data_IF_719285832304
#
_entry.id   IF_719285832304
#
_cell.length_a   1.000
_cell.length_b   1.000
_cell.length_c   1.000
_cell.angle_alpha   90.00
_cell.angle_beta   90.00
_cell.angle_gamma   90.00
#
_symmetry.space_group_name_H-M   'P 1'
#
loop_
_entity.id
_entity.type
_entity.pdbx_description
1 polymer ?
#
# COMPACT_ATOMS: atom_id res chain seq x y z
N UNK A 1 12.76 -24.51 -2.23
CA UNK A 1 13.80 -23.31 -1.78
C UNK A 1 13.72 -22.49 -0.44
N UNK A 2 12.83 -23.23 0.80
CA UNK A 2 12.91 -22.85 1.73
C UNK A 2 12.01 -21.65 1.89
N UNK A 3 10.93 -21.29 0.98
CA UNK A 3 9.70 -19.79 1.63
C UNK A 3 8.88 -20.25 2.12
N UNK A 4 8.31 -18.80 2.35
CA UNK A 4 7.02 -18.71 2.63
C UNK A 4 5.90 -18.56 1.60
N UNK A 5 4.81 -19.05 1.94
CA UNK A 5 3.47 -18.79 1.14
C UNK A 5 2.23 -18.08 2.09
N UNK A 6 2.00 -17.01 1.79
CA UNK A 6 0.96 -16.47 3.08
C UNK A 6 -0.21 -16.15 1.50
N UNK A 7 -1.25 -16.97 1.93
CA UNK A 7 -2.70 -16.97 1.12
C UNK A 7 -3.54 -15.76 2.25
N UNK A 8 -3.52 -14.66 1.86
CA UNK A 8 -3.76 -13.26 2.60
C UNK A 8 -5.60 -13.58 2.92
N UNK A 9 -6.31 -14.46 2.45
CA UNK A 9 -7.71 -14.46 2.33
C UNK A 9 -7.90 -15.60 3.43
N UNK A 10 -7.14 -16.58 3.74
CA UNK A 10 -7.23 -17.27 4.96
C UNK A 10 -6.68 -16.71 5.94
N UNK A 11 -6.33 -15.60 6.46
CA UNK A 11 -6.85 -14.99 7.42
C UNK A 11 -5.59 -14.93 8.04
N UNK A 12 -5.13 -15.89 8.54
CA UNK A 12 -4.31 -16.32 9.35
C UNK A 12 -3.04 -15.96 9.43
N UNK A 13 -2.27 -15.36 7.78
CA UNK A 13 -1.04 -14.16 8.22
C UNK A 13 -1.88 -12.89 7.98
N UNK A 14 -0.94 -12.37 8.94
CA UNK A 14 -1.32 -10.84 9.10
C UNK A 14 -0.33 -10.02 8.87
N UNK A 15 -0.49 -8.60 8.60
CA UNK A 15 0.55 -7.06 8.48
C UNK A 15 -0.27 -6.44 9.34
N UNK A 16 0.54 -5.71 10.22
CA UNK A 16 -0.58 -4.79 11.15
C UNK A 16 -0.25 -3.60 10.17
N UNK A 17 -1.79 -3.15 10.39
CA UNK A 17 -1.87 -1.74 9.63
C UNK A 17 -1.26 -0.64 10.30
N UNK A 18 -1.12 -0.76 11.80
CA UNK A 18 -0.92 0.35 12.78
C UNK A 18 0.88 0.20 12.83
N UNK A 19 1.79 -0.57 12.60
CA UNK A 19 3.52 -0.73 12.31
C UNK A 19 3.56 0.18 11.64
N UNK A 20 4.51 1.20 11.96
CA UNK A 20 5.04 1.94 11.10
C UNK A 20 6.36 1.67 10.32
N UNK A 21 5.40 2.18 8.86
CA UNK A 21 6.28 2.16 7.79
C UNK A 21 6.56 3.03 7.15
N UNK A 22 8.02 3.19 6.73
CA UNK A 22 8.66 4.30 5.73
C UNK A 22 9.05 3.89 4.85
N UNK A 23 8.64 4.79 3.34
CA UNK A 23 9.55 4.08 1.86
C UNK A 23 9.96 5.28 1.28
N UNK A 24 9.70 6.46 2.01
CA UNK A 24 11.08 7.69 1.71
C UNK A 24 12.08 8.01 2.72
N UNK A 25 12.82 7.38 1.56
CA UNK A 25 14.28 7.48 3.45
C UNK A 25 15.08 8.34 1.85
N UNK A 26 14.78 9.06 1.06
CA UNK A 26 15.69 9.91 -0.05
C UNK A 26 16.16 11.19 0.84
N UNK A 27 15.31 11.46 2.23
CA UNK A 27 15.89 12.63 2.81
C UNK A 27 17.65 12.50 3.22
N UNK A 28 18.63 12.82 2.04
CA UNK A 28 19.47 12.96 2.41
C UNK A 28 20.19 13.73 3.33
N UNK A 29 20.25 13.45 4.82
CA UNK A 29 20.67 14.34 5.66
C UNK A 29 21.65 15.34 5.01
N UNK A 30 22.82 15.19 4.74
CA UNK A 30 23.43 16.02 3.86
C UNK A 30 23.05 17.11 3.02
N UNK A 31 21.67 16.77 1.95
CA UNK A 31 21.75 17.88 1.47
C UNK A 31 21.38 19.13 1.83
N UNK A 32 22.20 19.86 1.87
CA UNK A 32 21.77 21.17 2.22
C UNK A 32 20.67 22.12 1.23
N UNK A 33 20.38 22.07 0.05
CA UNK A 33 19.69 22.56 -0.47
C UNK A 33 18.35 22.17 -0.80
N UNK A 34 17.96 21.27 0.03
CA UNK A 34 16.78 20.64 0.24
C UNK A 34 15.89 21.97 1.25
N UNK A 35 14.71 22.19 0.87
CA UNK A 35 14.08 23.09 2.23
C UNK A 35 13.70 22.24 2.94
N UNK A 36 13.91 23.00 4.38
CA UNK A 36 13.63 22.10 5.13
C UNK A 36 12.39 21.69 5.99
N UNK A 37 11.77 22.44 5.05
CA UNK A 37 9.98 21.37 5.04
C UNK A 37 10.00 19.78 4.70
N UNK A 38 10.73 19.41 3.54
CA UNK A 38 11.34 18.60 2.95
C UNK A 38 12.41 17.50 3.20
N UNK A 39 12.97 18.24 4.45
CA UNK A 39 14.18 17.08 4.81
C UNK A 39 13.76 16.13 5.77
N UNK A 40 12.61 16.18 6.61
CA UNK A 40 12.36 15.17 7.35
C UNK A 40 10.43 14.94 7.02
N UNK A 41 10.22 13.99 6.92
CA UNK A 41 8.64 13.62 6.65
C UNK A 41 9.27 11.89 7.52
N UNK A 42 9.31 12.34 8.73
CA UNK A 42 9.44 10.89 9.71
C UNK A 42 8.78 9.77 9.21
N UNK A 43 9.39 8.46 9.41
CA UNK A 43 8.64 7.46 9.72
C UNK A 43 7.15 7.58 10.13
N UNK A 44 7.08 8.15 10.93
CA UNK A 44 5.61 8.12 11.62
C UNK A 44 4.65 9.19 11.14
N UNK A 45 4.82 9.99 10.61
CA UNK A 45 4.29 10.64 9.60
C UNK A 45 3.87 10.89 8.08
N UNK A 46 4.91 10.20 7.53
CA UNK A 46 4.94 9.20 6.84
C UNK A 46 3.54 7.86 6.49
N UNK A 47 3.78 7.33 8.06
CA UNK A 47 2.68 6.23 8.10
C UNK A 47 1.03 6.86 8.35
N UNK A 48 1.29 7.86 9.49
CA UNK A 48 -0.54 8.57 9.00
C UNK A 48 -0.62 9.00 7.91
N UNK A 49 -0.18 9.65 7.25
CA UNK A 49 -0.77 9.73 6.02
C UNK A 49 -0.97 8.68 5.26
N UNK A 50 -0.18 7.68 4.82
CA UNK A 50 -0.41 6.15 4.55
C UNK A 50 -2.49 5.65 5.07
N UNK A 51 -2.25 5.97 6.33
CA UNK A 51 -3.12 5.35 7.16
C UNK A 51 -4.25 6.10 6.98
N UNK A 52 -4.36 7.53 6.21
CA UNK A 52 -5.52 8.44 5.93
C UNK A 52 -5.88 7.90 4.61
N UNK A 53 -5.22 7.45 3.84
CA UNK A 53 -5.30 6.86 2.09
C UNK A 53 -6.06 4.94 2.57
N UNK A 54 -5.16 4.52 3.77
CA UNK A 54 -6.32 3.55 4.03
C UNK A 54 -7.30 3.66 4.65
N UNK A 55 -7.87 4.70 5.43
CA UNK A 55 -9.10 4.80 5.56
C UNK A 55 -9.77 5.02 4.59
N UNK A 56 -9.72 6.27 3.61
CA UNK A 56 -10.22 6.76 3.06
C UNK A 56 -10.59 5.68 1.83
N UNK A 57 -9.53 4.53 1.63
CA UNK A 57 -9.81 3.30 0.64
C UNK A 57 -11.05 2.31 1.23
N UNK A 58 -10.72 2.07 2.09
CA UNK A 58 -11.72 1.29 3.19
C UNK A 58 -13.33 1.96 3.44
N UNK A 59 -13.64 2.76 3.59
CA UNK A 59 -14.87 3.64 3.67
C UNK A 59 -14.39 5.09 3.18
N UNK A 60 -16.13 5.23 2.89
CA UNK A 60 -16.40 6.57 2.51
C UNK A 60 -16.61 7.66 3.73
N UNK A 61 -15.34 8.04 4.33
CA UNK A 61 -15.07 8.88 5.73
C UNK A 61 -14.89 10.46 4.90
N UNK A 62 -15.79 11.11 5.86
CA UNK A 62 -15.72 12.68 5.34
C UNK A 62 -14.00 13.08 5.62
N UNK A 63 -13.31 14.10 5.22
CA UNK A 63 -12.71 15.17 5.63
C UNK A 63 -12.67 15.33 6.95
N UNK A 64 -13.61 15.66 8.32
CA UNK A 64 -13.54 15.78 9.31
C UNK A 64 -13.39 14.34 10.19
N UNK A 65 -13.94 13.42 9.39
CA UNK A 65 -13.77 12.23 9.98
C UNK A 65 -11.96 11.26 10.18
N UNK A 66 -12.12 11.61 9.02
CA UNK A 66 -10.13 11.26 8.87
C UNK A 66 -9.48 12.02 9.42
N UNK A 67 -9.46 13.47 9.65
CA UNK A 67 -8.79 14.21 10.18
C UNK A 67 -9.05 14.00 12.11
N UNK A 68 -10.21 13.34 12.29
CA UNK A 68 -10.09 13.39 13.67
C UNK A 68 -9.59 12.02 13.96
N UNK A 69 -9.42 10.89 12.87
CA UNK A 69 -8.93 10.02 13.15
C UNK A 69 -7.88 9.61 13.06
N UNK A 70 -6.93 10.57 12.61
CA UNK A 70 -5.61 11.03 12.98
C UNK A 70 -5.09 11.47 14.51
N UNK A 71 -6.08 12.50 14.76
CA UNK A 71 -6.05 12.82 16.03
C UNK A 71 -6.20 11.43 17.37
N UNK A 72 -6.84 10.68 16.84
CA UNK A 72 -6.88 9.06 17.59
C UNK A 72 -5.45 8.83 17.21
N UNK A 73 -5.37 8.47 16.07
CA UNK A 73 -4.15 7.54 16.03
C UNK A 73 -2.85 8.44 16.68
N UNK A 74 -2.38 9.58 16.69
CA UNK A 74 -1.30 10.30 17.53
C UNK A 74 -1.44 10.30 18.70
N UNK A 75 -2.83 10.32 19.32
CA UNK A 75 -3.18 9.88 20.96
C UNK A 75 -2.71 8.38 21.17
N UNK A 76 -2.53 7.53 20.78
CA UNK A 76 -2.72 6.17 20.38
C UNK A 76 -1.48 5.84 20.15
N UNK A 77 -0.29 6.45 19.51
CA UNK A 77 0.70 6.12 19.28
C UNK A 77 1.54 6.89 20.55
N UNK A 78 0.79 7.83 20.91
CA UNK A 78 1.87 8.81 21.74
C UNK A 78 1.35 7.53 23.64
N UNK A 79 0.40 7.17 23.51
CA UNK A 79 0.00 6.54 24.77
C UNK A 79 0.66 5.03 24.74
N UNK A 80 1.42 5.02 23.74
CA UNK A 80 2.14 3.40 23.36
C UNK A 80 3.70 3.65 23.51
N UNK A 81 3.94 5.46 23.84
CA UNK A 81 5.07 5.55 23.78
C UNK A 81 5.95 5.49 22.13
N UNK A 82 5.27 5.76 21.52
CA UNK A 82 5.87 6.19 19.86
C UNK A 82 5.11 7.22 19.10
N UNK A 83 6.51 8.14 18.84
CA UNK A 83 6.78 9.47 18.53
C UNK A 83 7.59 9.20 17.17
N UNK A 84 7.84 10.76 17.63
CA UNK A 84 8.78 11.11 15.72
C UNK A 84 10.29 10.35 16.11
N UNK A 85 10.67 10.49 17.35
CA UNK A 85 11.85 10.21 17.99
C UNK A 85 11.92 8.97 18.28
N UNK A 86 11.51 7.77 18.18
CA UNK A 86 11.17 6.19 18.79
C UNK A 86 12.38 5.42 17.55
N UNK A 87 13.73 4.89 18.11
CA UNK A 87 14.31 3.65 17.06
C UNK A 87 13.44 3.06 17.24
N UNK A 88 12.70 2.87 15.87
CA UNK A 88 12.06 1.69 15.46
C UNK A 88 13.30 -0.03 15.01
N UNK A 89 14.05 0.02 15.28
CA UNK A 89 15.32 -1.01 14.99
C UNK A 89 14.92 -1.59 15.99
N UNK A 90 14.61 -1.81 17.16
CA UNK A 90 14.92 -2.78 18.27
C UNK A 90 12.94 -2.77 18.38
N UNK A 91 11.96 -2.28 18.01
CA UNK A 91 10.89 -2.90 18.05
C UNK A 91 10.16 -4.10 17.20
N UNK A 92 9.53 -4.99 18.20
CA UNK A 92 8.98 -6.22 18.19
C UNK A 92 7.31 -5.94 17.14
N UNK A 93 6.61 -6.70 16.26
CA UNK A 93 5.48 -6.51 16.00
C UNK A 93 4.60 -6.39 16.74
N UNK A 94 4.54 -7.11 18.00
CA UNK A 94 4.08 -6.80 19.58
C UNK A 94 4.19 -5.69 20.41
N UNK A 95 4.94 -5.07 19.80
CA UNK A 95 5.47 -3.63 20.45
C UNK A 95 4.10 -2.22 19.64
N UNK A 96 3.57 -2.75 18.92
CA UNK A 96 3.17 -1.66 18.01
C UNK A 96 1.49 -2.11 18.30
N UNK A 97 0.54 -0.56 18.54
CA UNK A 97 -1.17 -1.40 18.84
C UNK A 97 -1.75 -1.62 17.27
N UNK A 98 -2.74 -2.30 17.44
CA UNK A 98 -3.44 -3.43 16.25
C UNK A 98 -4.84 -2.14 16.28
N UNK A 99 -5.56 -3.01 15.02
CA UNK A 99 -6.93 -2.13 15.29
C UNK A 99 -7.57 -2.06 16.28
N UNK A 100 -8.08 -3.49 16.85
CA UNK A 100 -9.04 -3.07 17.77
C UNK A 100 -8.63 -2.26 19.21
N UNK A 101 -7.34 -2.06 19.35
CA UNK A 101 -6.71 -1.00 20.16
C UNK A 101 -7.24 0.04 19.66
N UNK A 102 -7.01 0.38 18.50
CA UNK A 102 -7.27 1.88 17.84
C UNK A 102 -9.08 2.45 17.81
N UNK A 103 -9.59 0.84 17.94
CA UNK A 103 -11.14 1.03 18.40
C UNK A 103 -11.39 1.30 19.93
N UNK A 104 -10.69 0.30 20.34
CA UNK A 104 -11.27 0.47 21.78
C UNK A 104 -10.56 1.76 22.78
N UNK A 105 -9.44 2.55 22.15
CA UNK A 105 -9.43 3.84 22.19
C UNK A 105 -10.42 5.18 21.87
N UNK A 106 -11.10 4.42 20.85
CA UNK A 106 -11.75 5.59 20.03
C UNK A 106 -13.90 5.28 20.94
N UNK A 107 -13.38 3.92 20.88
CA UNK A 107 -15.30 3.74 21.91
C UNK A 107 -14.70 4.71 23.42
N UNK A 108 -13.53 4.27 24.13
CA UNK A 108 -13.29 5.45 25.28
C UNK A 108 -13.35 6.89 25.33
N UNK A 109 -12.92 7.22 24.53
CA UNK A 109 -13.13 8.80 24.01
C UNK A 109 -14.10 9.12 23.71
N UNK A 110 -15.16 8.26 22.84
CA UNK A 110 -16.86 8.35 22.93
C UNK A 110 -17.70 8.52 24.36
N UNK A 111 -17.25 7.56 24.71
CA UNK A 111 -17.88 7.34 26.33
C UNK A 111 -17.44 8.43 27.38
N UNK A 112 -16.05 8.92 27.55
CA UNK A 112 -15.42 10.19 28.22
C UNK A 112 -15.65 11.14 27.10
N UNK A 113 -16.56 11.42 26.39
CA UNK A 113 -16.58 12.87 25.88
C UNK A 113 -17.26 13.98 26.83
N UNK A 114 -16.51 14.93 26.90
CA UNK A 114 -16.92 15.81 27.37
C UNK A 114 -17.78 17.26 26.87
N UNK A 115 -18.29 17.56 26.30
CA UNK A 115 -19.45 18.57 25.45
C UNK A 115 -19.44 19.97 26.13
N UNK A 116 -19.16 19.96 27.47
CA UNK A 116 -18.94 21.36 28.32
C UNK A 116 -17.22 22.05 27.98
N UNK A 117 -16.03 21.30 27.51
CA UNK A 117 -14.99 21.26 26.95
C UNK A 117 -14.69 21.89 25.27
N UNK A 118 -14.20 22.43 25.14
CA UNK A 118 -13.45 22.82 23.84
C UNK A 118 -12.88 21.61 23.04
N UNK A 119 -13.45 21.06 21.96
CA UNK A 119 -13.07 19.85 21.38
C UNK A 119 -12.44 19.96 19.95
N UNK A 120 -11.86 19.50 19.22
CA UNK A 120 -11.77 19.65 17.65
C UNK A 120 -12.00 18.65 17.08
N UNK A 121 -13.39 17.75 17.40
CA UNK A 121 -13.94 16.57 17.24
C UNK A 121 -15.39 17.01 17.94
N UNK A 122 -16.37 16.22 17.33
CA UNK A 122 -17.63 15.66 18.30
C UNK A 122 -17.95 14.61 18.21
N UNK A 123 -18.51 14.18 19.78
CA UNK A 123 -19.24 13.16 20.33
C UNK A 123 -19.54 11.72 18.70
N UNK A 124 -20.84 12.64 18.16
CA UNK A 124 -21.39 12.35 16.93
C UNK A 124 -20.35 11.91 15.65
N UNK A 125 -19.05 12.67 15.53
CA UNK A 125 -18.05 12.45 14.47
C UNK A 125 -17.61 10.88 14.73
N UNK A 126 -17.45 10.91 16.42
CA UNK A 126 -16.78 9.79 17.42
C UNK A 126 -17.61 8.51 17.17
N UNK A 127 -18.87 8.34 17.29
CA UNK A 127 -19.71 7.29 16.57
C UNK A 127 -19.79 7.09 15.67
N UNK A 128 -19.62 7.81 14.85
CA UNK A 128 -19.66 7.26 13.11
C UNK A 128 -18.45 6.88 12.73
N UNK A 129 -17.28 7.33 13.35
CA UNK A 129 -15.90 6.75 13.14
C UNK A 129 -16.02 5.02 13.48
N UNK A 130 -16.65 5.09 15.03
CA UNK A 130 -16.59 3.39 15.50
C UNK A 130 -17.93 2.90 14.40
N UNK A 131 -19.09 3.55 14.00
CA UNK A 131 -19.67 2.83 13.12
C UNK A 131 -19.19 2.29 11.64
N UNK A 132 -17.83 3.19 11.44
CA UNK A 132 -17.36 2.66 9.86
C UNK A 132 -16.25 1.77 10.22
N UNK A 133 -15.37 2.25 11.10
CA UNK A 133 -14.33 0.95 11.29
C UNK A 133 -14.80 -0.33 12.09
N UNK A 134 -15.97 -0.44 12.40
CA UNK A 134 -16.19 -1.56 12.97
C UNK A 134 -15.97 -3.00 12.54
N UNK A 135 -16.36 -2.97 11.34
CA UNK A 135 -16.26 -4.53 10.26
C UNK A 135 -14.63 -4.95 10.36
N UNK A 136 -13.91 -3.86 10.36
CA UNK A 136 -12.66 -3.47 10.06
C UNK A 136 -11.74 -4.40 11.44
N UNK A 137 -12.14 -3.72 12.55
CA UNK A 137 -11.46 -3.72 13.67
C UNK A 137 -12.05 -5.10 14.86
N UNK A 138 -13.46 -5.31 14.11
CA UNK A 138 -14.03 -6.06 15.48
C UNK A 138 -15.20 -7.28 14.48
N UNK A 139 -15.43 -6.85 13.35
CA UNK A 139 -16.46 -7.30 12.33
C UNK A 139 -16.05 -8.39 11.37
N UNK A 140 -16.55 -8.72 10.03
CA UNK A 140 -16.31 -9.84 9.09
C UNK A 140 -14.90 -9.33 8.85
N UNK A 141 -14.06 -8.83 8.48
CA UNK A 141 -13.32 -7.90 7.57
C UNK A 141 -11.97 -7.80 8.67
N UNK A 142 -12.39 -7.89 10.15
CA UNK A 142 -11.19 -7.96 11.15
C UNK A 142 -10.18 -9.39 10.57
N UNK A 143 -10.72 -10.44 10.19
CA UNK A 143 -9.76 -11.00 9.83
C UNK A 143 -8.98 -11.04 8.97
N UNK A 144 -9.11 -9.64 8.25
CA UNK A 144 -7.69 -9.45 7.22
C UNK A 144 -6.87 -8.03 8.06
N UNK A 145 -7.53 -7.42 8.46
CA UNK A 145 -6.53 -6.31 9.07
C UNK A 145 -6.33 -6.07 10.48
N UNK A 146 -6.99 -6.71 11.66
CA UNK A 146 -6.60 -6.99 12.74
C UNK A 146 -5.65 -7.90 13.42
N UNK A 147 -4.99 -7.67 14.17
CA UNK A 147 -3.74 -8.41 14.56
C UNK A 147 -2.15 -8.05 14.28
N UNK A 148 -1.26 -8.43 14.98
CA UNK A 148 0.32 -8.10 14.71
C UNK A 148 0.96 -9.04 13.71
N UNK A 149 2.12 -8.46 12.82
CA UNK A 149 2.64 -8.78 11.74
C UNK A 149 3.14 -10.03 12.25
N UNK A 150 2.62 -10.77 11.40
CA UNK A 150 3.21 -12.64 11.94
C UNK A 150 3.65 -12.91 10.65
N UNK A 151 4.09 -12.31 9.84
CA UNK A 151 5.04 -12.84 8.66
C UNK A 151 6.58 -13.38 9.22
N UNK A 152 6.65 -15.14 8.53
CA UNK A 152 8.34 -15.63 9.25
C UNK A 152 8.62 -15.05 8.14
N UNK A 153 10.32 -14.18 9.17
CA UNK A 153 11.22 -13.76 7.98
C UNK A 153 12.07 -14.95 6.87
N UNK A 154 11.82 -14.65 5.75
CA UNK A 154 12.21 -15.74 4.81
C UNK A 154 12.80 -15.19 3.45
N UNK A 155 13.84 -15.56 3.19
CA UNK A 155 14.39 -15.27 2.04
C UNK A 155 13.63 -15.26 0.74
N UNK A 156 12.13 -15.81 0.56
CA UNK A 156 11.18 -16.19 -0.80
C UNK A 156 9.91 -16.25 0.27
N UNK A 157 9.36 -14.87 -0.20
CA UNK A 157 7.86 -14.24 0.29
C UNK A 157 7.25 -14.31 -0.73
N UNK A 158 5.94 -15.14 -1.03
CA UNK A 158 4.99 -14.75 -1.84
C UNK A 158 3.68 -14.95 -1.19
N UNK A 159 2.89 -13.75 -1.39
CA UNK A 159 1.07 -13.79 -1.34
C UNK A 159 -0.05 -14.38 -2.15
N UNK A 160 -0.23 -14.97 -1.74
CA UNK A 160 -1.28 -15.68 -2.41
C UNK A 160 -2.71 -14.43 -2.61
N UNK A 161 -2.90 -13.54 -3.69
CA UNK A 161 -4.10 -12.30 -3.90
C UNK A 161 -5.36 -13.03 -4.47
N UNK A 162 -4.58 -14.44 -5.14
CA UNK A 162 -5.87 -14.92 -6.27
C UNK A 162 -7.38 -14.39 -5.56
N UNK A 163 -7.84 -14.89 -4.10
CA UNK A 163 -8.74 -15.31 -3.52
C UNK A 163 -9.48 -13.96 -3.56
N UNK A 164 -8.32 -12.62 -3.37
CA UNK A 164 -8.80 -11.37 -3.26
C UNK A 164 -10.08 -11.06 -4.42
N UNK A 165 -10.46 -11.57 -5.56
CA UNK A 165 -11.24 -10.79 -6.40
C UNK A 165 -12.59 -11.37 -5.91
N UNK A 166 -12.62 -11.88 -4.70
CA UNK A 166 -14.22 -12.62 -4.08
C UNK A 166 -14.55 -11.65 -3.00
N UNK A 167 -13.73 -10.81 -2.66
CA UNK A 167 -14.25 -9.69 -1.44
C UNK A 167 -14.90 -8.43 -2.01
N UNK A 168 -15.18 -7.87 -1.16
CA UNK A 168 -15.68 -6.61 -1.71
C UNK A 168 -14.36 -5.45 -2.14
N UNK A 169 -14.85 -4.63 -3.23
CA UNK A 169 -13.70 -3.93 -3.84
C UNK A 169 -13.41 -3.39 -2.95
N UNK A 170 -13.79 -2.30 -2.25
CA UNK A 170 -13.20 -1.74 -0.80
C UNK A 170 -12.08 -2.02 -0.04
N UNK A 171 -12.38 -3.74 0.68
CA UNK A 171 -12.02 -4.59 1.59
C UNK A 171 -10.33 -4.73 0.47
N UNK A 172 -10.95 -5.40 -0.58
CA UNK A 172 -9.52 -5.64 -1.55
C UNK A 172 -8.67 -4.82 -2.00
N UNK A 173 -8.74 -3.13 -2.19
CA UNK A 173 -7.97 -2.25 -2.63
C UNK A 173 -7.27 -2.01 -1.13
N UNK A 174 -8.25 -2.25 0.16
CA UNK A 174 -7.35 -1.97 1.03
C UNK A 174 -6.40 -2.99 1.24
N UNK A 175 -6.46 -4.00 1.31
CA UNK A 175 -5.70 -5.44 1.48
C UNK A 175 -4.27 -4.81 0.68
N UNK A 176 -4.86 -4.62 -0.64
CA UNK A 176 -3.49 -4.18 -1.47
C UNK A 176 -2.76 -3.09 -1.24
N UNK A 177 -3.63 -2.05 -0.86
CA UNK A 177 -2.39 -0.86 -0.33
C UNK A 177 -1.41 -1.31 0.84
N UNK A 178 -2.12 -2.25 1.75
CA UNK A 178 -1.40 -3.15 2.71
C UNK A 178 -0.22 -3.57 2.50
N UNK A 179 -0.16 -4.84 1.32
CA UNK A 179 0.61 -5.54 0.82
C UNK A 179 1.70 -4.16 0.36
N UNK A 180 1.37 -3.51 -0.47
CA UNK A 180 1.99 -2.27 -1.13
C UNK A 180 3.05 -1.66 -0.56
N UNK A 181 2.24 -1.49 1.28
CA UNK A 181 3.36 -0.67 1.82
C UNK A 181 4.27 -1.46 2.84
N UNK A 182 4.01 -2.44 3.03
CA UNK A 182 5.25 -3.77 3.25
C UNK A 182 5.53 -3.82 2.61
N UNK A 183 6.11 -4.35 1.34
CA UNK A 183 6.56 -4.11 -0.06
C UNK A 183 7.54 -3.65 -0.44
N UNK A 184 6.75 -1.74 -0.14
CA UNK A 184 7.60 -0.84 -0.47
C UNK A 184 8.34 -0.16 0.47
N UNK A 185 8.04 -0.80 1.86
CA UNK A 185 8.68 -0.26 2.83
C UNK A 185 10.65 -1.61 3.54
N UNK A 186 10.34 -2.70 2.57
CA UNK A 186 11.10 -3.91 2.29
C UNK A 186 12.09 -3.45 1.32
N UNK A 187 11.81 -2.50 0.23
CA UNK A 187 12.18 -2.40 -1.03
C UNK A 187 13.15 -1.31 -0.88
N UNK A 188 12.47 -0.40 0.04
CA UNK A 188 13.12 0.85 0.09
C UNK A 188 14.13 1.42 1.48
N UNK A 189 13.42 0.77 2.44
CA UNK A 189 14.41 1.11 3.51
C UNK A 189 15.33 -0.13 3.93
N UNK A 190 14.73 -1.60 3.56
CA UNK A 190 16.02 -2.78 3.98
C UNK A 190 16.63 -2.73 2.80
N UNK A 191 15.99 -2.42 1.27
CA UNK A 191 16.86 -2.29 -0.03
C UNK A 191 17.38 -4.12 -0.10
N UNK A 192 18.18 -3.72 -1.24
CA UNK A 192 18.50 -5.07 -1.55
C UNK A 192 17.95 -6.80 -2.07
N UNK A 193 16.35 -5.95 -2.23
CA UNK A 193 15.56 -7.07 -2.41
C UNK A 193 14.45 -6.61 -3.93
N UNK A 194 13.83 -8.19 -4.17
CA UNK A 194 13.58 -8.19 -5.34
C UNK A 194 11.70 -8.72 -5.25
N UNK A 195 10.93 -7.47 -5.67
CA UNK A 195 9.82 -7.57 -5.58
C UNK A 195 9.22 -8.02 -7.20
N UNK A 196 8.11 -9.07 -6.99
CA UNK A 196 7.30 -9.22 -8.19
C UNK A 196 5.77 -9.12 -8.19
N UNK A 197 5.18 -8.21 -8.81
CA UNK A 197 4.00 -8.01 -8.99
C UNK A 197 3.20 -8.84 -10.32
N UNK A 198 2.59 -9.91 -10.17
CA UNK A 198 1.76 -10.36 -11.26
C UNK A 198 0.60 -10.34 -11.20
N UNK A 199 -0.58 -10.23 -12.47
CA UNK A 199 -1.78 -9.68 -12.78
C UNK A 199 -1.77 -8.46 -12.18
N UNK A 200 -1.05 -7.98 -12.40
CA UNK A 200 -0.60 -6.13 -12.55
C UNK A 200 -2.06 -5.65 -12.36
N UNK A 201 -3.44 -5.90 -13.26
CA UNK A 201 -4.46 -5.35 -13.18
C UNK A 201 -5.10 -5.28 -12.07
N UNK A 202 -5.03 -6.24 -11.09
CA UNK A 202 -5.79 -6.27 -9.69
C UNK A 202 -5.45 -4.60 -9.01
N UNK A 203 -3.99 -4.41 -9.35
CA UNK A 203 -3.90 -3.26 -8.85
C UNK A 203 -4.26 -1.75 -9.20
N UNK A 204 -4.54 -2.01 -10.54
CA UNK A 204 -5.12 -0.65 -11.73
C UNK A 204 -6.49 0.59 -11.48
N UNK A 205 -7.14 -0.96 -10.14
CA UNK A 205 -8.34 -0.50 -9.71
C UNK A 205 -7.71 0.88 -8.89
N UNK A 206 -7.40 0.81 -8.37
CA UNK A 206 -6.95 1.75 -6.71
C UNK A 206 -5.92 3.05 -7.04
N UNK A 207 -6.03 4.28 -7.73
CA UNK A 207 -5.42 4.98 -7.53
C UNK A 207 -4.08 5.15 -6.89
N UNK A 208 -4.51 5.54 -6.08
CA UNK A 208 -3.62 5.22 -4.96
C UNK A 208 -2.19 4.20 -4.76
N UNK A 209 -2.72 2.95 -4.99
CA UNK A 209 -2.00 1.72 -5.41
C UNK A 209 -0.81 2.03 -6.62
N UNK A 210 -1.32 2.70 -8.01
CA UNK A 210 -0.68 2.98 -9.45
C UNK A 210 0.47 4.11 -8.21
N UNK A 211 -0.25 5.46 -7.73
CA UNK A 211 1.13 6.12 -7.06
C UNK A 211 2.47 5.34 -6.13
N UNK A 212 1.65 4.83 -5.51
CA UNK A 212 3.04 3.50 -4.79
C UNK A 212 3.75 3.20 -5.46
N UNK A 213 3.63 2.19 -6.44
CA UNK A 213 3.54 1.42 -7.27
C UNK A 213 4.63 2.05 -8.32
N UNK A 214 4.14 3.03 -9.21
CA UNK A 214 4.95 4.49 -9.75
C UNK A 214 6.42 4.91 -8.86
N UNK A 215 6.50 5.32 -7.92
CA UNK A 215 7.16 6.13 -6.72
C UNK A 215 8.38 5.07 -6.72
N UNK A 216 7.79 3.30 -6.05
CA UNK A 216 8.78 2.18 -6.29
C UNK A 216 9.44 2.26 -7.06
N UNK A 217 8.91 2.47 -8.32
CA UNK A 217 9.79 1.88 -9.63
C UNK A 217 10.61 3.57 -9.91
N UNK A 218 10.52 4.41 -9.11
CA UNK A 218 11.60 5.45 -9.27
C UNK A 218 12.73 5.39 -8.19
N UNK A 219 12.36 4.86 -7.62
CA UNK A 219 13.50 4.87 -5.80
C UNK A 219 14.03 3.32 -6.00
N UNK A 220 13.81 2.06 -6.04
CA UNK A 220 13.86 1.13 -6.63
C UNK A 220 15.39 0.94 -6.40
N UNK A 221 16.03 1.32 -7.66
CA UNK A 221 17.35 1.18 -8.16
C UNK A 221 18.22 2.25 -6.71
N UNK A 222 18.18 3.31 -6.28
CA UNK A 222 18.85 4.00 -4.98
C UNK A 222 19.34 2.74 -4.26
N UNK A 223 17.80 2.01 -3.75
CA UNK A 223 18.56 0.54 -2.65
C UNK A 223 18.83 -0.32 -3.20
N UNK A 224 19.37 -0.65 -4.37
CA UNK A 224 19.83 -1.99 -4.90
C UNK A 224 18.68 -3.03 -4.97
N UNK A 225 17.59 -2.21 -4.89
CA UNK A 225 16.35 -3.22 -5.22
C UNK A 225 15.61 -3.08 -6.54
N UNK A 226 14.75 -4.46 -6.85
CA UNK A 226 14.31 -4.64 -8.09
C UNK A 226 12.66 -4.62 -7.75
N UNK A 227 11.52 -3.98 -8.65
CA UNK A 227 10.51 -4.06 -8.67
C UNK A 227 10.01 -4.61 -10.60
N UNK A 228 9.84 -5.87 -10.51
CA UNK A 228 9.39 -6.90 -11.76
C UNK A 228 7.63 -6.74 -11.62
N UNK A 229 7.35 -5.70 -12.62
CA UNK A 229 5.57 -6.32 -13.12
C UNK A 229 5.22 -6.64 -13.97
N UNK A 230 4.47 -8.01 -14.23
CA UNK A 230 3.68 -9.00 -15.21
C UNK A 230 2.24 -8.14 -15.24
N UNK A 231 2.17 -8.15 -16.42
CA UNK A 231 0.30 -8.13 -17.05
C UNK A 231 0.08 -9.20 -18.28
N UNK A 232 -0.76 -9.56 -18.07
CA UNK A 232 -1.70 -10.62 -19.31
C UNK A 232 -2.37 -9.56 -20.39
N UNK A 233 -2.78 -8.16 -20.12
CA UNK A 233 -3.65 -7.45 -20.96
C UNK A 233 -3.61 -5.92 -21.11
N UNK A 234 -2.90 -5.52 -21.98
CA UNK A 234 -2.40 -4.40 -22.22
C UNK A 234 -3.68 -3.28 -21.86
N UNK A 235 -4.93 -3.68 -22.53
CA UNK A 235 -6.44 -2.76 -22.79
C UNK A 235 -6.56 -2.31 -20.78
N UNK A 236 -6.42 -3.38 -19.61
CA UNK A 236 -6.41 -2.52 -18.72
C UNK A 236 -5.93 -1.14 -18.50
N UNK A 237 -4.22 -1.00 -19.13
CA UNK A 237 -4.10 0.50 -18.71
C UNK A 237 -4.36 1.84 -19.46
N UNK A 238 -5.38 1.23 -20.26
CA UNK A 238 -5.85 2.22 -21.61
C UNK A 238 -7.20 2.33 -21.09
N UNK A 239 -7.89 2.02 -20.20
CA UNK A 239 -9.36 3.19 -19.55
C UNK A 239 -9.14 4.09 -19.02
N UNK A 240 -10.13 4.62 -19.53
CA UNK A 240 -10.54 6.54 -18.97
C UNK A 240 -10.12 6.30 -17.08
N UNK A 241 -9.40 7.89 -17.29
CA UNK A 241 -8.70 8.25 -15.93
C UNK A 241 -7.89 6.98 -15.45
N UNK A 242 -7.76 5.72 -15.72
CA UNK A 242 -6.14 5.16 -15.59
C UNK A 242 -4.78 5.48 -16.40
N UNK A 243 -5.13 5.79 -17.83
CA UNK A 243 -3.98 5.84 -19.21
C UNK A 243 -2.82 6.61 -18.19
N UNK A 244 -3.38 7.86 -17.81
CA UNK A 244 -2.25 9.14 -17.63
C UNK A 244 -1.35 8.52 -15.92
N UNK A 245 -1.77 7.80 -15.07
CA UNK A 245 -1.45 7.70 -14.05
C UNK A 245 -0.60 6.18 -14.61
N UNK A 246 -0.55 5.32 -15.67
CA UNK A 246 -0.07 3.96 -15.80
C UNK A 246 1.17 4.40 -16.68
N UNK A 247 0.79 5.03 -17.75
CA UNK A 247 2.10 5.80 -18.59
C UNK A 247 3.35 5.65 -18.33
N UNK A 248 3.47 6.42 -16.65
CA UNK A 248 4.75 5.99 -16.33
C UNK A 248 5.28 4.53 -16.05
N UNK A 249 4.45 3.60 -16.17
CA UNK A 249 4.39 2.11 -15.36
C UNK A 249 5.29 1.28 -16.64
N UNK A 250 5.37 1.77 -18.15
CA UNK A 250 5.65 1.53 -19.37
C UNK A 250 7.47 2.52 -19.37
N UNK A 251 7.57 3.59 -19.22
CA UNK A 251 8.49 4.59 -19.63
C UNK A 251 9.82 4.37 -18.53
N UNK A 252 9.12 3.69 -17.21
CA UNK A 252 10.24 3.88 -15.98
C UNK A 252 11.38 2.95 -16.41
N UNK A 253 10.47 1.22 -16.11
CA UNK A 253 11.48 0.06 -16.43
C UNK A 253 12.39 0.52 -17.44
N UNK A 254 13.36 0.36 -17.44
CA UNK A 254 14.71 0.16 -18.24
C UNK A 254 14.49 -0.73 -19.19
N UNK A 255 14.05 -2.42 -18.84
CA UNK A 255 13.90 -3.84 -19.80
C UNK A 255 12.29 -3.80 -19.63
N UNK A 256 11.92 -3.92 -20.75
CA UNK A 256 10.43 -4.69 -21.08
C UNK A 256 10.85 -5.89 -21.79
N UNK A 257 9.78 -7.20 -21.07
CA UNK A 257 9.73 -7.94 -21.87
C UNK A 257 8.41 -7.96 -22.44
N UNK A 258 8.20 -8.28 -23.85
CA UNK A 258 7.01 -8.09 -24.35
C UNK A 258 7.04 -9.74 -25.43
N UNK A 259 5.58 -10.49 -24.98
CA UNK A 259 5.39 -11.64 -25.88
C UNK A 259 3.96 -11.72 -26.48
N UNK A 260 3.43 -12.62 -27.43
CA UNK A 260 2.40 -12.35 -28.13
C UNK A 260 0.97 -11.65 -27.33
N UNK A 261 0.72 -9.89 -28.08
CA UNK A 261 -0.13 -9.15 -27.96
C UNK A 261 -1.64 -10.12 -27.98
N UNK A 262 -2.00 -11.30 -28.20
CA UNK A 262 -3.07 -11.95 -28.25
C UNK A 262 -4.20 -11.72 -29.55
N UNK A 263 -5.20 -10.78 -28.87
CA UNK A 263 -6.17 -10.33 -29.82
C UNK A 263 -6.05 -8.74 -30.07
N UNK A 264 -5.29 -8.23 -29.50
CA UNK A 264 -5.08 -6.42 -29.05
C UNK A 264 -4.77 -5.98 -30.40
N UNK A 265 -5.46 -5.00 -30.89
CA UNK A 265 -4.99 -4.34 -32.06
C UNK A 265 -3.82 -3.88 -32.26
N UNK A 266 -3.08 -4.21 -33.23
CA UNK A 266 -1.81 -4.28 -33.41
C UNK A 266 -1.62 -2.93 -33.04
N UNK A 267 -2.22 -1.74 -33.46
CA UNK A 267 -1.93 -0.58 -33.53
C UNK A 267 -1.55 0.38 -32.68
N UNK A 268 -3.17 -0.07 -31.70
CA UNK A 268 -2.94 0.12 -30.38
C UNK A 268 -1.76 -0.47 -29.45
N UNK A 269 -1.35 -1.54 -29.72
CA UNK A 269 -0.23 -2.17 -29.61
C UNK A 269 1.12 -1.65 -29.27
N UNK A 270 0.93 -1.31 -30.45
CA UNK A 270 2.26 -0.77 -30.81
C UNK A 270 2.86 0.43 -30.10
N UNK A 271 1.53 1.56 -30.66
CA UNK A 271 1.52 3.17 -30.28
C UNK A 271 1.74 3.11 -28.67
N UNK A 272 1.00 2.42 -27.72
CA UNK A 272 1.15 1.97 -26.14
C UNK A 272 2.76 1.52 -25.77
N UNK A 273 3.38 0.75 -26.28
CA UNK A 273 4.47 0.61 -26.35
C UNK A 273 5.65 1.10 -27.21
N UNK A 274 5.44 1.99 -27.98
CA UNK A 274 6.70 2.85 -28.66
C UNK A 274 7.43 1.60 -29.65
N UNK A 275 6.71 0.15 -29.80
CA UNK A 275 7.22 -0.62 -30.95
C UNK A 275 7.35 0.24 -32.75
N UNK A 276 8.13 -0.52 -33.18
CA UNK A 276 8.32 -0.84 -34.67
C UNK A 276 7.92 -1.71 -35.33
N UNK A 277 7.32 -1.65 -36.84
CA UNK A 277 6.64 -2.88 -37.56
C UNK A 277 7.66 -4.03 -37.18
N UNK A 278 8.85 -3.74 -37.54
CA UNK A 278 9.95 -5.11 -36.97
C UNK A 278 9.61 -5.72 -35.65
N UNK A 279 9.62 -5.22 -34.82
CA UNK A 279 9.71 -5.46 -33.58
C UNK A 279 8.59 -6.26 -33.04
N UNK A 280 7.66 -5.65 -33.58
CA UNK A 280 5.79 -6.17 -33.05
C UNK A 280 5.88 -7.73 -34.41
N UNK A 281 6.60 -7.65 -35.33
CA UNK A 281 5.97 -8.86 -36.22
C UNK A 281 7.30 -10.07 -35.45
N UNK A 282 8.07 -10.05 -34.08
CA UNK A 282 9.11 -10.75 -33.80
C UNK A 282 8.24 -11.45 -32.93
N UNK A 283 6.90 -11.23 -32.08
CA UNK A 283 6.04 -11.39 -31.71
C UNK A 283 4.69 -11.62 -31.82
N UNK A 284 4.36 -11.71 -33.22
CA UNK A 284 2.70 -11.75 -33.60
C UNK A 284 2.76 -13.17 -33.89
N UNK A 285 3.18 -13.78 -33.66
CA UNK A 285 2.96 -15.56 -33.53
C UNK A 285 3.18 -16.23 -32.01
N UNK A 286 2.35 -16.21 -31.38
CA UNK A 286 2.08 -17.30 -30.17
C UNK A 286 3.43 -18.99 -30.41
N UNK A 287 4.59 -18.89 -29.80
CA UNK A 287 5.50 -19.84 -30.00
C UNK A 287 4.96 -20.01 -27.95
N UNK A 288 4.68 -21.20 -27.88
CA UNK A 288 4.77 -21.57 -26.13
C UNK A 288 6.14 -21.99 -26.27
N UNK A 289 6.15 -20.70 -24.58
CA UNK A 289 7.46 -20.89 -24.38
C UNK A 289 9.00 -20.49 -24.75
N UNK A 290 8.73 -19.72 -25.89
CA UNK A 290 9.70 -18.81 -26.52
C UNK A 290 9.20 -16.90 -26.47
#
# INVERSE_FOLDING_TARGET
>A
LGGCFADIIEGTYKINLLEPRCWDTDADPYDVDAPRAFRQSTRLAQHTSFLKDVFRTYKDFTTAQIDTIEIMLTKLYTEWGITEDTDFSQMRPEDYPILSELYDFIEIEYENFDETKPQLYTRETLQQILLGLHSMCRGADSKFFNGHTNLTSTRFLVFGVKGLLSVAQNVRSTILLNLLSYMSDKLLTEGNTVAALDELYIWLSNPVAIEYIRNSLKRVRKKESALVLASQNLEDFDQPGVREMTKPLFSIPPHQFLFNAGSIDRRAYMDMLQLEDSEFDLIKFPQRGV
#
